data_IF_768966704995
#
_entry.id   IF_768966704995
#
_cell.length_a   1.000
_cell.length_b   1.000
_cell.length_c   1.000
_cell.angle_alpha   90.00
_cell.angle_beta   90.00
_cell.angle_gamma   90.00
#
_symmetry.space_group_name_H-M   'P 1'
#
loop_
_entity.id
_entity.type
_entity.pdbx_description
1 polymer ?
#
# COMPACT_ATOMS: atom_id res chain seq x y z
N UNK A 1 6.49 24.72 0.67
CA UNK A 1 5.87 25.62 -1.04
C UNK A 1 5.80 24.30 -1.62
N UNK A 2 6.98 23.69 -2.37
CA UNK A 2 6.60 22.62 -2.87
C UNK A 2 5.90 21.03 -2.31
N UNK A 3 5.78 21.29 -1.03
CA UNK A 3 4.90 19.74 -0.93
C UNK A 3 3.67 20.00 -1.38
N UNK A 4 3.35 21.47 -1.46
CA UNK A 4 1.54 21.54 -1.43
C UNK A 4 1.46 21.46 -3.21
N UNK A 5 2.22 21.65 -3.94
CA UNK A 5 2.44 21.23 -5.54
C UNK A 5 2.75 20.29 -6.06
N UNK A 6 3.42 19.41 -5.08
CA UNK A 6 3.42 17.89 -5.47
C UNK A 6 2.31 17.36 -4.96
N UNK A 7 1.20 17.72 -3.66
CA UNK A 7 0.23 17.27 -3.49
C UNK A 7 -0.70 17.30 -4.39
N UNK A 8 -0.79 18.72 -5.15
CA UNK A 8 -1.91 19.14 -5.93
C UNK A 8 -1.93 18.18 -7.49
N UNK A 9 -0.63 17.61 -7.79
CA UNK A 9 -0.33 16.54 -9.22
C UNK A 9 -0.63 15.65 -8.61
N UNK A 10 -0.41 15.30 -7.81
CA UNK A 10 -0.77 13.50 -7.17
C UNK A 10 -2.14 13.30 -6.66
N UNK A 11 -2.61 14.37 -6.25
CA UNK A 11 -4.35 14.39 -5.83
C UNK A 11 -5.10 14.38 -7.39
N UNK A 12 -4.61 15.30 -8.20
CA UNK A 12 -5.54 15.88 -9.16
C UNK A 12 -5.23 14.63 -10.60
N UNK A 13 -3.59 13.55 -9.95
CA UNK A 13 -3.32 12.51 -10.95
C UNK A 13 -3.97 11.13 -10.34
N UNK A 14 -4.26 11.02 -9.50
CA UNK A 14 -4.93 9.86 -8.41
C UNK A 14 -6.87 9.69 -8.78
N UNK A 15 -7.45 11.10 -8.97
CA UNK A 15 -8.32 11.39 -9.50
C UNK A 15 -9.05 10.95 -11.06
N UNK A 16 -7.85 11.88 -11.92
CA UNK A 16 -8.10 10.67 -13.64
C UNK A 16 -8.00 9.44 -13.61
N UNK A 17 -6.69 8.58 -12.67
CA UNK A 17 -6.37 7.34 -12.53
C UNK A 17 -6.91 6.32 -12.11
N UNK A 18 -8.12 6.89 -11.38
CA UNK A 18 -9.61 6.36 -10.90
C UNK A 18 -10.43 6.31 -11.74
N UNK A 19 -10.33 6.94 -12.86
CA UNK A 19 -11.31 7.46 -13.96
C UNK A 19 -11.21 6.67 -14.81
N UNK A 20 -10.05 6.55 -15.88
CA UNK A 20 -9.15 6.46 -17.46
C UNK A 20 -7.94 5.86 -16.97
N UNK A 21 -7.42 4.99 -18.37
CA UNK A 21 -6.09 3.97 -18.02
C UNK A 21 -4.93 5.37 -18.00
N UNK A 22 -3.80 5.03 -17.48
CA UNK A 22 -2.84 5.33 -17.61
C UNK A 22 -2.30 6.08 -18.80
N UNK A 23 -2.37 5.62 -19.56
CA UNK A 23 -1.90 5.84 -21.11
C UNK A 23 -3.28 7.26 -21.70
N UNK A 24 -4.17 7.24 -21.18
CA UNK A 24 -4.62 8.65 -21.40
C UNK A 24 -4.26 9.56 -20.86
N UNK A 25 -3.50 9.76 -19.84
CA UNK A 25 -3.13 10.53 -18.67
C UNK A 25 -2.39 11.23 -19.23
N UNK A 26 -2.04 12.50 -19.62
CA UNK A 26 -0.92 13.60 -19.98
C UNK A 26 -0.29 14.41 -19.08
N UNK A 27 0.41 15.04 -19.23
CA UNK A 27 1.30 15.86 -18.23
C UNK A 27 0.53 17.61 -18.59
N UNK A 28 0.16 17.46 -20.12
CA UNK A 28 -0.95 18.58 -20.48
C UNK A 28 -1.61 19.02 -19.73
N UNK A 29 -2.70 17.26 -19.64
CA UNK A 29 -4.49 17.46 -19.03
C UNK A 29 -4.29 17.89 -17.43
N UNK A 30 -3.03 17.24 -16.80
CA UNK A 30 -2.72 17.58 -15.23
C UNK A 30 -2.68 18.67 -15.25
N UNK A 31 -1.83 19.57 -15.81
CA UNK A 31 -1.43 20.73 -15.77
C UNK A 31 -2.65 22.15 -16.00
N UNK A 32 -3.80 21.02 -16.69
CA UNK A 32 -4.95 21.88 -17.55
C UNK A 32 -5.65 21.83 -16.42
N UNK A 33 -5.73 20.78 -15.81
CA UNK A 33 -6.85 20.35 -14.52
C UNK A 33 -6.42 21.29 -13.21
N UNK A 34 -4.94 21.46 -12.75
CA UNK A 34 -4.40 22.23 -11.44
C UNK A 34 -3.55 23.55 -11.72
N UNK A 35 -3.90 24.58 -11.36
CA UNK A 35 -3.24 26.01 -11.76
C UNK A 35 -1.67 25.42 -11.54
N UNK A 36 -0.93 24.62 -12.01
CA UNK A 36 0.50 23.99 -11.94
C UNK A 36 1.03 24.49 -13.42
N UNK A 37 1.98 25.41 -13.53
CA UNK A 37 2.07 25.12 -15.42
C UNK A 37 3.28 23.91 -15.57
N UNK A 38 3.43 23.95 -17.16
CA UNK A 38 4.38 22.52 -17.27
C UNK A 38 5.85 22.91 -16.79
N UNK A 39 6.50 24.34 -16.96
CA UNK A 39 7.61 24.26 -16.56
C UNK A 39 7.89 24.06 -14.86
N UNK A 40 6.66 24.27 -14.06
CA UNK A 40 6.46 23.49 -12.80
C UNK A 40 6.60 22.23 -13.07
N UNK A 41 5.98 21.73 -13.46
CA UNK A 41 5.55 19.91 -13.18
C UNK A 41 6.85 19.36 -13.68
N UNK A 42 7.45 19.78 -15.01
CA UNK A 42 8.90 19.72 -15.22
C UNK A 42 10.24 20.10 -14.37
N UNK A 43 9.56 20.35 -13.19
CA UNK A 43 11.23 20.65 -12.18
C UNK A 43 10.82 19.95 -11.21
N UNK A 44 9.38 18.99 -11.21
CA UNK A 44 8.95 17.79 -9.95
C UNK A 44 8.91 16.65 -10.38
N UNK A 45 9.04 16.56 -11.48
CA UNK A 45 8.44 15.15 -12.23
C UNK A 45 8.48 15.25 -13.78
N UNK A 46 9.07 14.17 -14.60
CA UNK A 46 9.84 14.18 -15.55
C UNK A 46 8.80 13.73 -16.74
N UNK A 47 7.27 12.99 -16.28
CA UNK A 47 6.59 12.29 -16.52
C UNK A 47 5.48 11.92 -15.60
N UNK A 48 4.49 11.67 -16.53
CA UNK A 48 3.07 11.00 -15.51
C UNK A 48 3.16 9.64 -14.91
N UNK A 49 3.97 8.58 -15.41
CA UNK A 49 4.74 7.40 -14.05
C UNK A 49 5.35 7.96 -13.23
N UNK A 50 6.30 8.85 -13.11
CA UNK A 50 7.31 9.62 -12.29
C UNK A 50 6.42 9.91 -10.90
N UNK A 51 4.97 10.40 -11.59
CA UNK A 51 3.89 11.17 -10.60
C UNK A 51 3.15 9.22 -9.11
N UNK A 52 3.01 8.60 -10.44
CA UNK A 52 2.55 7.82 -10.16
C UNK A 52 3.33 6.82 -9.21
N UNK A 53 4.40 6.42 -9.04
CA UNK A 53 5.76 6.47 -8.68
C UNK A 53 5.42 6.95 -7.34
N UNK A 54 5.51 8.02 -6.96
CA UNK A 54 5.59 9.07 -5.81
C UNK A 54 4.07 8.60 -5.16
N UNK A 55 3.68 8.40 -5.42
CA UNK A 55 2.07 8.04 -4.75
C UNK A 55 2.36 6.80 -4.57
N UNK A 56 2.93 5.48 -5.17
CA UNK A 56 2.88 4.19 -4.39
C UNK A 56 4.04 4.59 -3.19
N UNK A 57 5.39 5.02 -3.68
CA UNK A 57 6.15 5.01 -2.81
C UNK A 57 6.04 5.49 -1.37
N UNK A 58 5.15 6.73 -1.36
CA UNK A 58 4.41 7.70 0.05
C UNK A 58 3.40 6.65 0.63
N UNK A 59 2.30 5.91 -0.15
CA UNK A 59 1.21 5.05 0.47
C UNK A 59 1.90 3.87 1.07
N UNK A 60 3.46 3.43 0.64
CA UNK A 60 4.43 2.19 1.09
C UNK A 60 4.73 2.99 2.29
N UNK A 61 5.53 4.19 2.25
CA UNK A 61 6.30 5.30 3.41
C UNK A 61 5.24 5.07 4.59
N UNK A 62 3.78 5.49 4.02
CA UNK A 62 2.86 5.45 5.32
C UNK A 62 3.10 4.57 5.98
N UNK A 63 2.69 2.97 5.22
CA UNK A 63 2.39 1.86 6.12
C UNK A 63 3.94 1.71 7.02
N UNK A 64 5.19 1.88 6.27
CA UNK A 64 6.67 1.73 6.72
C UNK A 64 6.33 2.36 7.98
N UNK A 65 6.13 3.61 8.24
CA UNK A 65 5.84 4.28 9.33
C UNK A 65 4.86 3.93 10.35
N UNK A 66 4.06 3.30 10.07
CA UNK A 66 3.37 2.54 11.21
C UNK A 66 3.69 0.90 11.77
N UNK A 67 4.80 0.48 10.76
CA UNK A 67 5.07 -0.70 11.29
C UNK A 67 6.53 -0.40 12.30
N UNK A 68 7.42 0.88 12.35
CA UNK A 68 8.24 1.74 12.93
C UNK A 68 7.66 1.98 14.31
N UNK A 69 6.94 3.02 14.15
CA UNK A 69 6.12 3.69 15.18
C UNK A 69 5.76 2.55 16.24
N UNK A 70 4.53 1.12 15.75
CA UNK A 70 3.87 0.49 16.80
C UNK A 70 4.94 -0.54 17.56
N UNK A 71 6.28 -0.65 16.23
CA UNK A 71 7.05 -1.97 16.76
C UNK A 71 8.20 -1.10 17.95
N UNK A 72 8.27 0.11 17.67
CA UNK A 72 9.22 0.43 18.46
C UNK A 72 10.37 0.21 18.30
N UNK A 73 10.98 -0.47 17.12
CA UNK A 73 11.79 -1.32 16.52
C UNK A 73 12.36 -2.67 16.82
N UNK A 74 10.85 -3.45 17.56
CA UNK A 74 11.34 -4.76 18.54
C UNK A 74 9.85 -5.33 17.57
N UNK A 75 9.51 -5.89 16.09
CA UNK A 75 8.80 -6.29 15.91
C UNK A 75 8.23 -7.74 16.62
N UNK A 76 9.18 -8.55 16.84
CA UNK A 76 8.56 -9.73 18.23
C UNK A 76 8.15 -9.34 18.61
N UNK A 77 7.75 -8.47 19.55
CA UNK A 77 6.85 -8.61 20.56
C UNK A 77 5.67 -7.05 20.19
N UNK A 78 5.78 -6.38 18.66
CA UNK A 78 4.74 -5.66 18.47
C UNK A 78 3.55 -6.05 18.47
N UNK A 79 3.02 -5.35 19.11
CA UNK A 79 0.73 -5.56 19.59
C UNK A 79 0.68 -5.59 17.70
N UNK A 80 0.47 -6.76 17.64
CA UNK A 80 -0.53 -6.97 15.95
C UNK A 80 -1.63 -6.39 16.07
N UNK A 81 -2.38 -6.96 16.94
CA UNK A 81 -4.11 -6.17 16.88
C UNK A 81 -4.23 -4.48 16.85
N UNK A 82 -3.20 -3.54 17.45
CA UNK A 82 -2.73 -2.49 17.32
C UNK A 82 -2.08 -2.01 16.03
N UNK A 83 -1.09 -2.87 15.53
CA UNK A 83 -1.01 -2.95 14.13
C UNK A 83 -1.83 -2.58 12.79
N UNK A 84 -2.76 -3.94 13.53
CA UNK A 84 -3.63 -3.76 12.04
C UNK A 84 -4.60 -2.55 12.50
N UNK A 85 -4.83 -2.46 13.57
CA UNK A 85 -5.76 -0.99 13.66
C UNK A 85 -5.34 0.65 12.92
N UNK A 86 -4.53 0.36 13.06
CA UNK A 86 -3.43 1.27 12.61
C UNK A 86 -2.95 1.57 10.54
N UNK A 87 -2.83 0.21 10.75
CA UNK A 87 -3.11 -0.20 8.88
C UNK A 87 -4.01 -0.19 8.39
N UNK A 88 -5.44 -0.65 8.91
CA UNK A 88 -6.63 -0.14 8.34
C UNK A 88 -7.65 1.15 8.49
N UNK A 89 -6.89 2.24 9.54
CA UNK A 89 -6.96 3.30 9.67
C UNK A 89 -6.29 3.87 8.52
N UNK A 90 -4.96 4.16 8.53
CA UNK A 90 -4.37 4.27 7.35
C UNK A 90 -5.04 4.08 6.21
N UNK A 91 -5.33 3.20 5.72
CA UNK A 91 -6.04 2.47 4.02
C UNK A 91 -7.11 2.96 4.03
N UNK A 92 -7.77 3.29 5.22
CA UNK A 92 -9.21 4.16 5.52
C UNK A 92 -9.31 5.94 5.02
N UNK A 93 -7.80 5.85 5.62
CA UNK A 93 -7.52 7.78 5.26
C UNK A 93 -7.35 7.79 4.04
N UNK A 94 -6.70 6.86 3.14
CA UNK A 94 -6.03 7.08 1.42
C UNK A 94 -6.98 6.49 0.83
N UNK A 95 -8.16 5.85 1.08
CA UNK A 95 -9.18 4.69 0.20
C UNK A 95 -9.15 4.72 -1.05
N UNK A 96 -9.16 6.02 -1.76
CA UNK A 96 -9.47 6.27 -2.85
C UNK A 96 -8.27 5.33 -3.53
N UNK A 97 -6.77 6.25 -3.07
CA UNK A 97 -5.76 6.35 -3.58
C UNK A 97 -6.07 4.44 -4.00
N UNK A 98 -5.60 3.67 -2.57
CA UNK A 98 -5.46 2.18 -2.79
C UNK A 98 -6.09 1.28 -3.25
N UNK A 99 -7.76 1.59 -2.91
CA UNK A 99 -8.58 0.84 -4.51
C UNK A 99 -8.47 1.14 -5.82
N UNK A 100 -7.99 2.56 -5.79
CA UNK A 100 -7.77 2.76 -7.36
C UNK A 100 -6.46 1.75 -7.77
N UNK A 101 -5.45 1.47 -7.02
CA UNK A 101 -3.93 1.02 -6.75
C UNK A 101 -4.34 -0.90 -6.99
N UNK A 102 -4.97 -1.09 -6.08
CA UNK A 102 -5.75 -2.39 -5.99
C UNK A 102 -6.96 -3.26 -6.65
N UNK A 103 -8.10 -2.30 -7.39
CA UNK A 103 -9.18 -2.76 -7.46
C UNK A 103 -9.58 -2.40 -8.88
N UNK A 104 -9.51 -0.72 -8.64
CA UNK A 104 -10.17 0.03 -10.43
C UNK A 104 -8.80 -0.40 -11.18
N UNK A 105 -7.84 -0.54 -11.22
CA UNK A 105 -6.56 -0.72 -12.12
C UNK A 105 -5.29 -1.16 -11.38
N UNK A 106 -5.68 -2.46 -10.99
CA UNK A 106 -4.45 -2.99 -10.14
C UNK A 106 -3.05 -2.73 -10.35
N UNK A 107 -2.25 -2.36 -9.83
CA UNK A 107 -1.05 -2.11 -10.03
C UNK A 107 0.17 -2.53 -9.61
N UNK A 108 0.51 -3.14 -10.12
CA UNK A 108 1.58 -4.49 -10.29
C UNK A 108 2.87 -4.35 -9.81
N UNK A 109 3.17 -3.46 -9.82
CA UNK A 109 4.17 -2.46 -8.78
C UNK A 109 4.10 -2.14 -7.57
N UNK A 110 3.38 -1.64 -7.53
CA UNK A 110 3.11 -1.00 -6.11
C UNK A 110 2.27 -2.78 -5.56
N UNK A 111 1.38 -3.51 -5.95
CA UNK A 111 0.87 -4.47 -5.02
C UNK A 111 2.76 -5.73 -4.55
N UNK A 112 3.24 -5.32 -5.80
CA UNK A 112 5.16 -6.17 -5.63
C UNK A 112 5.63 -5.60 -4.49
N UNK A 113 5.89 -4.19 -4.68
CA UNK A 113 6.36 -3.54 -3.72
C UNK A 113 5.92 -3.85 -2.04
N UNK A 114 4.67 -3.65 -2.66
CA UNK A 114 3.90 -3.86 -0.93
C UNK A 114 3.86 -5.37 -0.45
N UNK A 115 3.87 -6.09 -1.10
CA UNK A 115 3.76 -7.63 -0.84
C UNK A 115 5.73 -7.80 -0.46
N UNK A 116 6.66 -7.19 -1.12
CA UNK A 116 7.88 -7.10 -0.27
C UNK A 116 8.15 -6.33 0.67
N UNK A 117 7.28 -5.62 1.17
CA UNK A 117 7.41 -4.82 2.65
C UNK A 117 7.30 -5.67 3.66
N UNK A 118 5.54 -6.82 3.25
CA UNK A 118 5.35 -7.45 4.26
C UNK A 118 6.44 -8.76 4.42
N UNK A 119 7.02 -9.41 3.25
CA UNK A 119 7.60 -10.46 3.46
C UNK A 119 8.96 -10.07 4.07
N UNK A 120 9.79 -8.66 4.28
CA UNK A 120 10.83 -7.84 5.10
C UNK A 120 9.81 -8.23 6.72
N UNK A 121 9.00 -7.79 7.15
CA UNK A 121 8.43 -7.62 8.48
C UNK A 121 7.65 -8.91 8.71
N UNK A 122 7.45 -9.87 8.31
CA UNK A 122 7.77 -11.07 8.75
C UNK A 122 9.30 -12.11 8.86
N UNK A 123 9.72 -11.55 7.92
CA UNK A 123 11.39 -11.99 8.35
C UNK A 123 11.62 -11.33 9.47
N UNK A 124 11.44 -10.15 10.07
CA UNK A 124 11.83 -9.29 10.76
C UNK A 124 10.79 -9.94 12.16
N UNK A 125 9.63 -10.05 11.94
CA UNK A 125 8.52 -10.68 13.49
C UNK A 125 8.98 -12.02 13.50
N UNK A 126 9.59 -13.16 12.73
CA UNK A 126 9.87 -14.15 12.85
C UNK A 126 11.12 -14.63 12.40
N UNK A 127 12.38 -14.62 12.85
CA UNK A 127 13.68 -14.72 12.75
C UNK A 127 14.07 -16.25 12.43
N UNK A 128 13.48 -16.82 13.19
CA UNK A 128 13.63 -18.46 13.33
C UNK A 128 12.68 -19.41 12.50
N UNK A 129 12.22 -18.44 11.95
CA UNK A 129 11.23 -19.03 10.53
C UNK A 129 11.75 -18.73 9.21
N UNK A 130 12.57 -18.33 9.18
CA UNK A 130 13.38 -17.59 7.97
C UNK A 130 14.25 -18.67 7.30
N UNK A 131 14.51 -19.72 8.68
CA UNK A 131 15.59 -20.92 8.45
C UNK A 131 15.07 -21.83 7.95
N UNK A 132 13.76 -22.38 7.84
CA UNK A 132 12.86 -23.23 7.26
C UNK A 132 13.16 -23.68 5.81
N UNK A 133 12.81 -24.69 5.37
CA UNK A 133 12.53 -25.54 4.16
C UNK A 133 11.47 -23.89 3.70
N UNK A 134 11.68 -24.02 2.76
CA UNK A 134 10.38 -23.41 1.55
C UNK A 134 10.31 -21.74 2.24
N UNK A 135 10.59 -21.30 3.10
CA UNK A 135 10.44 -20.00 3.85
C UNK A 135 9.86 -18.99 2.65
N UNK A 136 10.76 -18.76 1.67
CA UNK A 136 10.35 -17.58 0.73
C UNK A 136 8.70 -17.96 -0.25
N UNK A 137 8.42 -19.14 -0.11
CA UNK A 137 7.02 -19.73 -0.57
C UNK A 137 6.20 -19.25 0.63
N UNK A 138 6.33 -19.60 1.61
CA UNK A 138 5.40 -19.11 2.98
C UNK A 138 5.07 -17.91 2.85
N UNK A 139 6.49 -17.29 2.65
CA UNK A 139 6.64 -15.62 2.53
C UNK A 139 5.66 -14.66 1.80
N UNK A 140 5.86 -15.71 0.41
CA UNK A 140 4.79 -15.06 -0.61
C UNK A 140 3.38 -15.33 -0.33
N UNK A 141 3.03 -16.70 0.05
CA UNK A 141 1.63 -16.97 0.35
C UNK A 141 0.67 -15.56 1.44
N UNK A 142 1.91 -15.58 2.33
CA UNK A 142 1.21 -14.83 3.49
C UNK A 142 1.23 -13.39 3.21
N UNK A 143 2.15 -12.64 2.36
CA UNK A 143 1.90 -11.35 1.39
C UNK A 143 1.01 -11.53 1.08
N UNK A 144 0.58 -12.65 0.09
CA UNK A 144 -0.58 -12.44 -0.96
C UNK A 144 -1.94 -13.13 -0.54
N UNK A 145 -2.21 -13.29 0.62
CA UNK A 145 -3.01 -13.29 1.82
C UNK A 145 -3.38 -11.83 2.56
N UNK A 146 -2.18 -11.39 2.57
CA UNK A 146 -2.22 -10.21 3.34
C UNK A 146 -3.38 -8.98 2.21
N UNK A 147 -2.35 -8.87 0.52
CA UNK A 147 -3.20 -8.00 0.03
C UNK A 147 -4.37 -8.54 -0.62
N UNK A 148 -4.93 -9.44 -0.43
CA UNK A 148 -6.17 -10.51 -1.30
C UNK A 148 -7.12 -10.33 -0.33
N UNK A 149 -6.93 -9.93 1.10
CA UNK A 149 -7.55 -9.34 2.08
C UNK A 149 -7.84 -7.81 2.44
N UNK A 150 -7.23 -7.28 1.96
CA UNK A 150 -7.00 -5.43 2.10
C UNK A 150 -8.43 -5.76 0.45
N UNK A 151 -8.03 -6.30 -0.58
CA UNK A 151 -8.84 -6.14 -1.90
C UNK A 151 -9.87 -6.84 -1.83
N UNK A 152 -10.48 -7.82 -1.14
CA UNK A 152 -11.58 -8.40 -1.00
C UNK A 152 -12.42 -6.87 -0.35
N UNK A 153 -12.11 -6.77 0.93
CA UNK A 153 -12.84 -5.47 1.88
C UNK A 153 -13.11 -4.04 1.21
N UNK A 154 -11.97 -3.84 -0.28
CA UNK A 154 -12.03 -2.56 -1.07
C UNK A 154 -13.39 -3.06 -1.82
N UNK A 155 -13.42 -4.09 -2.80
CA UNK A 155 -14.36 -4.39 -3.28
C UNK A 155 -16.01 -4.97 -2.81
N UNK A 156 -15.65 -5.26 -1.38
CA UNK A 156 -16.86 -5.43 -0.77
C UNK A 156 -17.18 -4.55 0.48
N UNK A 157 -16.78 -3.39 0.46
CA UNK A 157 -17.40 -2.25 1.50
C UNK A 157 -18.70 -2.86 2.76
N UNK A 158 -19.35 -2.90 2.03
CA UNK A 158 -20.46 -3.58 3.48
C UNK A 158 -21.05 -4.76 3.70
N UNK A 159 -19.74 -5.74 3.03
CA UNK A 159 -19.78 -6.84 3.41
C UNK A 159 -19.03 -7.35 4.46
N UNK A 160 -17.98 -6.71 4.63
CA UNK A 160 -16.86 -7.28 5.55
C UNK A 160 -16.93 -6.15 7.16
N UNK A 161 -17.35 -6.54 7.90
CA UNK A 161 -16.70 -6.04 9.10
C UNK A 161 -14.90 -5.58 9.03
N UNK A 162 -14.62 -4.73 9.22
CA UNK A 162 -13.29 -4.18 9.74
C UNK A 162 -12.65 -5.49 10.96
N UNK A 163 -13.29 -5.65 11.75
CA UNK A 163 -12.89 -6.25 13.15
C UNK A 163 -12.91 -7.78 12.67
N UNK A 164 -13.84 -8.28 11.58
CA UNK A 164 -13.74 -9.63 11.33
C UNK A 164 -12.72 -10.07 10.40
N UNK A 165 -12.23 -9.06 9.48
CA UNK A 165 -11.40 -9.06 8.25
C UNK A 165 -10.11 -8.86 9.29
N UNK A 166 -9.83 -7.88 10.24
CA UNK A 166 -8.50 -8.05 11.05
C UNK A 166 -8.14 -9.68 11.80
N UNK A 167 -9.18 -10.12 12.25
CA UNK A 167 -9.15 -11.60 13.54
C UNK A 167 -8.99 -12.72 11.86
N UNK A 168 -9.23 -12.55 10.76
CA UNK A 168 -8.84 -13.59 9.94
C UNK A 168 -7.43 -13.39 9.19
N UNK A 169 -7.44 -12.21 9.10
CA UNK A 169 -5.81 -12.14 8.97
C UNK A 169 -5.20 -12.03 9.78
N UNK A 170 -5.26 -12.08 11.21
CA UNK A 170 -4.37 -12.78 12.33
C UNK A 170 -4.25 -14.05 12.18
N UNK A 171 -5.32 -14.70 12.15
CA UNK A 171 -5.52 -16.20 12.34
C UNK A 171 -4.71 -16.88 11.11
N UNK A 172 -5.36 -16.44 9.69
CA UNK A 172 -4.58 -16.50 8.72
C UNK A 172 -2.83 -16.72 8.61
N UNK A 173 -2.63 -16.01 8.90
CA UNK A 173 -1.19 -15.45 9.37
C UNK A 173 -0.59 -16.64 10.12
N UNK A 174 -1.16 -16.26 11.43
CA UNK A 174 -0.49 -17.50 12.24
C UNK A 174 -0.24 -18.99 11.80
N UNK A 175 -1.93 -19.62 10.50
CA UNK A 175 -1.72 -20.67 10.31
C UNK A 175 -0.52 -20.65 10.06
N UNK A 176 0.11 -19.99 8.76
CA UNK A 176 1.15 -20.25 7.57
C UNK A 176 2.65 -20.45 8.57
N UNK A 177 2.37 -19.30 9.62
CA UNK A 177 3.59 -19.27 10.89
C UNK A 177 3.76 -20.00 11.35
N UNK A 178 2.83 -20.89 11.55
CA UNK A 178 2.90 -22.40 12.81
C UNK A 178 3.43 -23.30 11.92
N UNK A 179 3.15 -23.26 10.76
CA UNK A 179 3.50 -24.72 9.76
C UNK A 179 5.11 -24.47 9.44
N UNK A 180 5.97 -24.12 10.79
CA UNK A 180 7.36 -24.39 11.08
C UNK A 180 7.40 -24.62 12.24
#
# INVERSE_FOLDING_TARGET
>A
MANSIEESIRSEFMRAYAKERMDCITVKGLCAAVPVARTTFYSHYRNVDDVLEDVEDRLLSGLAEITERVSGGNLPHMDFGVFLDETFGFIKANWSDFRALLVVQPDMRFITKWKSAVKRNFSRRYPAACMQPNWGLLAEMGASAVIGAYTYWMEHPDASNVEDAKHLIDRTLAAIMASI
#
